data_IF_550903943396
#
_entry.id   IF_550903943396
#
_cell.length_a   1.000
_cell.length_b   1.000
_cell.length_c   1.000
_cell.angle_alpha   90.00
_cell.angle_beta   90.00
_cell.angle_gamma   90.00
#
_symmetry.space_group_name_H-M   'P 1'
#
loop_
_entity.id
_entity.type
_entity.pdbx_description
1 polymer ?
#
# COMPACT_ATOMS: atom_id res chain seq x y z
N UNK A 1 -19.25 37.36 27.67
CA UNK A 1 -19.41 36.38 26.21
C UNK A 1 -18.48 36.92 24.76
N UNK A 2 -18.61 38.10 24.61
CA UNK A 2 -17.81 38.33 23.13
C UNK A 2 -16.52 37.83 23.26
N UNK A 3 -15.22 37.91 24.14
CA UNK A 3 -13.85 37.64 24.22
C UNK A 3 -13.53 35.93 24.40
N UNK A 4 -14.72 35.04 25.21
CA UNK A 4 -15.01 33.82 24.73
C UNK A 4 -14.83 33.26 23.25
N UNK A 5 -15.83 33.98 22.47
CA UNK A 5 -16.43 33.87 21.47
C UNK A 5 -14.84 33.76 20.52
N UNK A 6 -14.37 35.27 20.67
CA UNK A 6 -13.69 35.32 19.86
C UNK A 6 -12.17 34.78 19.99
N UNK A 7 -11.59 34.10 21.09
CA UNK A 7 -11.03 33.53 21.72
C UNK A 7 -11.07 32.15 21.10
N UNK A 8 -12.18 31.61 21.19
CA UNK A 8 -12.47 30.52 20.52
C UNK A 8 -12.20 29.93 19.11
N UNK A 9 -12.45 31.22 18.09
CA UNK A 9 -12.30 31.66 16.74
C UNK A 9 -11.33 31.41 16.94
N UNK A 10 -9.81 32.19 17.62
CA UNK A 10 -9.01 32.44 17.21
C UNK A 10 -8.34 30.80 17.29
N UNK A 11 -8.80 30.24 18.15
CA UNK A 11 -8.02 28.86 18.58
C UNK A 11 -7.98 27.83 17.65
N UNK A 12 -9.25 27.63 16.56
CA UNK A 12 -9.28 27.14 15.43
C UNK A 12 -8.20 27.27 14.74
N UNK A 13 -7.50 28.25 14.00
CA UNK A 13 -6.22 27.99 13.15
C UNK A 13 -5.29 27.01 13.17
N UNK A 14 -4.93 27.30 14.91
CA UNK A 14 -3.73 26.78 15.40
C UNK A 14 -4.14 25.38 15.38
N UNK A 15 -5.45 24.96 15.96
CA UNK A 15 -6.27 23.81 15.87
C UNK A 15 -6.37 22.97 14.35
N UNK A 16 -6.90 23.57 13.60
CA UNK A 16 -7.05 23.30 12.21
C UNK A 16 -5.30 22.66 11.56
N UNK A 17 -4.39 23.67 11.76
CA UNK A 17 -3.00 23.75 11.48
C UNK A 17 -2.63 21.70 12.18
N UNK A 18 -2.70 22.29 13.08
CA UNK A 18 -2.34 20.41 14.16
C UNK A 18 -3.20 19.79 13.32
N UNK A 19 -4.45 19.83 13.40
CA UNK A 19 -5.02 18.50 12.56
C UNK A 19 -4.52 17.67 11.01
N UNK A 20 -4.07 18.78 10.65
CA UNK A 20 -3.81 18.52 9.33
C UNK A 20 -2.10 17.89 8.95
N UNK A 21 -1.60 18.11 10.35
CA UNK A 21 -0.81 18.06 10.95
C UNK A 21 -0.48 15.97 12.06
N UNK A 22 -1.73 15.91 11.79
CA UNK A 22 -1.85 14.27 12.94
C UNK A 22 -1.65 14.18 14.41
N UNK A 23 -2.04 16.10 14.38
CA UNK A 23 -2.08 16.44 16.08
C UNK A 23 -3.83 16.12 16.44
N UNK A 24 -3.72 15.60 17.59
CA UNK A 24 -5.71 16.25 18.52
C UNK A 24 -6.08 17.04 18.06
N UNK A 25 -7.23 17.29 17.35
CA UNK A 25 -7.88 18.78 17.49
C UNK A 25 -7.68 19.76 18.71
N UNK A 26 -8.49 18.60 19.76
CA UNK A 26 -9.26 19.56 20.92
C UNK A 26 -7.89 19.75 22.33
N UNK A 27 -6.84 19.03 22.11
CA UNK A 27 -5.77 19.06 23.24
C UNK A 27 -4.89 21.07 22.61
N UNK A 28 -4.91 20.76 21.14
CA UNK A 28 -4.43 22.19 20.39
C UNK A 28 -5.64 22.81 20.22
N UNK A 29 -6.91 22.90 20.09
CA UNK A 29 -8.10 24.02 20.73
C UNK A 29 -7.68 24.44 21.88
N UNK A 30 -7.93 24.04 22.80
CA UNK A 30 -7.66 24.37 23.83
C UNK A 30 -6.34 25.25 24.19
N UNK A 31 -4.90 24.16 23.88
CA UNK A 31 -3.74 25.32 23.91
C UNK A 31 -3.82 26.66 23.45
N UNK A 32 -4.60 26.60 21.59
CA UNK A 32 -4.06 28.01 20.94
C UNK A 32 -5.03 28.97 21.81
N UNK A 33 -6.32 28.58 21.89
CA UNK A 33 -7.30 29.39 23.04
C UNK A 33 -6.63 30.08 24.39
N UNK A 34 -6.25 29.35 25.27
CA UNK A 34 -5.46 29.49 26.43
C UNK A 34 -4.04 30.40 25.62
N UNK A 35 -3.18 30.28 24.72
CA UNK A 35 -1.95 30.98 24.62
C UNK A 35 -1.89 31.23 23.30
N UNK A 36 -2.63 31.84 22.46
CA UNK A 36 -2.74 32.10 20.88
C UNK A 36 -1.23 32.02 20.18
N UNK A 37 -0.37 33.49 21.09
CA UNK A 37 0.55 34.04 20.67
C UNK A 37 2.44 33.14 20.89
N UNK A 38 2.07 32.00 21.47
CA UNK A 38 3.09 30.92 21.73
C UNK A 38 2.94 29.91 20.47
N UNK A 39 1.28 29.24 20.47
CA UNK A 39 0.65 28.26 19.99
C UNK A 39 0.89 28.39 18.73
N UNK A 40 0.92 29.68 17.72
CA UNK A 40 1.01 29.48 16.36
C UNK A 40 2.47 29.33 16.06
N UNK A 41 3.70 29.86 16.61
CA UNK A 41 5.06 30.02 15.56
C UNK A 41 5.07 27.86 16.45
N UNK A 42 5.02 27.67 17.59
CA UNK A 42 4.84 26.24 18.12
C UNK A 42 4.13 25.54 17.13
N UNK A 43 3.37 25.70 16.34
CA UNK A 43 2.36 24.92 15.43
C UNK A 43 3.35 24.42 14.20
N UNK A 44 3.61 25.56 13.62
CA UNK A 44 4.56 25.87 12.57
C UNK A 44 6.00 24.82 12.34
N UNK A 45 6.69 25.39 13.71
CA UNK A 45 7.86 24.47 14.39
C UNK A 45 7.50 23.23 13.94
N UNK A 46 6.92 22.71 14.79
CA UNK A 46 6.69 21.45 15.42
C UNK A 46 6.51 20.25 13.66
N UNK A 47 7.53 19.30 13.83
CA UNK A 47 7.46 18.58 12.80
C UNK A 47 6.02 17.59 12.58
N UNK A 48 5.73 16.84 11.53
CA UNK A 48 4.83 16.85 11.26
C UNK A 48 4.59 15.11 12.02
N UNK A 49 3.52 15.29 13.01
CA UNK A 49 3.30 13.57 13.62
C UNK A 49 3.22 12.64 12.55
N UNK A 50 4.26 11.68 12.49
CA UNK A 50 4.09 10.37 11.11
C UNK A 50 2.99 9.49 12.29
N UNK A 51 3.25 9.53 13.21
CA UNK A 51 2.78 8.01 14.25
C UNK A 51 0.62 8.50 13.93
N UNK A 52 0.49 9.63 14.01
CA UNK A 52 -0.89 9.91 14.00
C UNK A 52 -1.96 10.31 12.60
N UNK A 53 -0.83 10.41 11.40
CA UNK A 53 -1.08 10.21 9.96
C UNK A 53 -0.98 9.11 9.87
N UNK A 54 -0.50 8.14 9.90
CA UNK A 54 0.19 6.41 9.84
C UNK A 54 -1.27 6.05 10.57
N UNK A 55 -1.72 6.70 12.30
CA UNK A 55 -2.73 6.28 12.59
C UNK A 55 -3.95 6.30 11.72
N UNK A 56 -4.22 7.63 10.88
CA UNK A 56 -5.52 7.72 9.84
C UNK A 56 -5.55 6.76 8.26
N UNK A 57 -3.81 7.23 8.11
CA UNK A 57 -3.73 6.22 6.51
C UNK A 57 -4.34 4.85 7.00
N UNK A 58 -3.89 4.01 8.24
CA UNK A 58 -4.59 3.14 8.53
C UNK A 58 -6.27 2.73 8.38
N UNK A 59 -6.53 3.74 9.20
CA UNK A 59 -8.30 4.07 9.52
C UNK A 59 -8.62 4.51 8.04
N UNK A 60 -8.36 4.84 6.75
CA UNK A 60 -8.66 5.16 6.01
C UNK A 60 -8.44 3.85 4.84
N UNK A 61 -8.11 3.16 5.66
CA UNK A 61 -8.24 1.68 4.28
C UNK A 61 -7.00 1.19 3.58
N UNK A 62 -5.91 2.25 4.07
CA UNK A 62 -4.43 2.54 2.86
C UNK A 62 -3.68 1.60 3.02
N UNK A 63 -3.08 0.51 2.54
CA UNK A 63 -2.61 -0.41 2.11
C UNK A 63 -1.26 -0.27 1.63
N UNK A 64 0.19 -0.78 2.50
CA UNK A 64 1.37 -0.46 1.66
C UNK A 64 1.65 -1.73 1.05
N UNK A 65 1.93 -1.43 -0.80
CA UNK A 65 2.56 -2.42 -1.39
C UNK A 65 3.50 -3.30 -0.70
N UNK A 66 3.53 -4.30 -1.08
CA UNK A 66 4.98 -5.22 -0.63
C UNK A 66 6.07 -4.97 -1.10
N UNK A 67 5.71 -5.11 -2.17
CA UNK A 67 6.90 -4.88 -3.16
C UNK A 67 7.50 -3.78 -3.80
N UNK A 68 7.00 -2.47 -4.00
CA UNK A 68 7.50 -1.70 -4.02
C UNK A 68 7.40 -0.16 -2.99
N UNK A 69 6.64 -0.79 -2.13
CA UNK A 69 6.43 0.18 -0.36
C UNK A 69 5.81 1.49 -0.57
N UNK A 70 5.48 1.75 -1.43
CA UNK A 70 4.25 3.20 -1.67
C UNK A 70 3.00 2.52 -1.05
N UNK A 71 2.23 3.54 -1.23
CA UNK A 71 0.57 3.63 -0.43
C UNK A 71 0.14 3.90 -1.29
N UNK A 72 -1.10 2.73 -1.39
CA UNK A 72 -2.07 2.33 -2.27
C UNK A 72 -3.74 2.43 -1.62
N UNK A 73 -4.31 2.23 -2.29
CA UNK A 73 -6.25 2.24 -1.94
C UNK A 73 -6.41 0.94 -1.49
N UNK A 74 -6.76 0.95 -0.25
CA UNK A 74 -7.00 -0.38 0.42
C UNK A 74 -8.29 -1.65 -0.90
N UNK A 75 -8.79 -0.98 -1.46
CA UNK A 75 -9.86 -1.70 -2.65
C UNK A 75 -8.91 -2.14 -3.56
N UNK A 76 -7.34 -1.64 -3.80
CA UNK A 76 -6.88 -1.76 -4.89
C UNK A 76 -6.50 -2.88 -5.27
N UNK A 77 -6.89 -3.74 -6.22
CA UNK A 77 -7.05 -5.17 -6.83
C UNK A 77 -5.23 -5.34 -7.54
N UNK A 78 -4.85 -4.00 -7.43
CA UNK A 78 -3.37 -4.16 -8.86
C UNK A 78 -2.47 -2.40 -7.84
N UNK A 79 -1.53 -2.63 -8.19
CA UNK A 79 -0.79 -1.65 -7.42
C UNK A 79 -0.42 -0.88 -9.05
N UNK A 80 -0.81 0.77 -8.97
CA UNK A 80 -0.46 1.69 -9.79
C UNK A 80 0.57 1.93 -10.06
N UNK A 81 1.54 1.71 -9.52
CA UNK A 81 3.20 2.08 -9.31
C UNK A 81 4.08 0.72 -10.27
N UNK A 82 4.27 -0.33 -9.12
CA UNK A 82 4.57 -1.44 -9.68
C UNK A 82 3.71 -2.40 -10.59
N UNK A 83 2.57 -2.49 -10.45
CA UNK A 83 1.89 -3.61 -11.14
C UNK A 83 1.25 -5.02 -10.35
N UNK A 84 2.19 -4.71 -9.02
CA UNK A 84 1.92 -6.17 -8.45
C UNK A 84 0.02 -6.35 -7.68
N UNK A 85 -0.43 -7.39 -8.18
CA UNK A 85 -1.68 -8.17 -8.06
C UNK A 85 -1.89 -8.92 -6.78
N UNK A 86 -2.70 -7.92 -5.81
CA UNK A 86 -3.36 -8.51 -4.63
C UNK A 86 -4.23 -9.79 -4.45
N UNK A 87 -3.82 -11.02 -4.57
CA UNK A 87 -4.71 -11.89 -5.09
C UNK A 87 -5.82 -12.08 -3.65
N UNK A 88 -6.80 -11.80 -3.92
CA UNK A 88 -8.20 -11.68 -3.24
C UNK A 88 -8.60 -12.85 -2.51
N UNK A 89 -8.80 -12.89 -0.87
CA UNK A 89 -8.75 -14.37 -0.40
C UNK A 89 -10.13 -14.86 -0.59
N UNK A 90 -10.80 -14.61 -1.75
CA UNK A 90 -12.28 -15.25 -1.63
C UNK A 90 -12.17 -16.64 -1.08
N UNK A 91 -12.69 -16.91 0.05
CA UNK A 91 -13.05 -18.00 0.61
C UNK A 91 -12.36 -19.27 0.16
N UNK A 92 -11.03 -19.62 0.69
CA UNK A 92 -9.91 -20.54 0.40
C UNK A 92 -10.73 -21.91 0.83
N UNK A 93 -12.18 -22.09 0.83
CA UNK A 93 -13.09 -23.53 0.92
C UNK A 93 -13.42 -23.77 -0.60
N UNK A 94 -13.51 -22.84 -1.32
CA UNK A 94 -13.99 -22.98 -2.58
C UNK A 94 -13.30 -24.17 -3.53
N UNK A 95 -11.79 -23.78 -3.31
CA UNK A 95 -10.43 -24.06 -4.50
C UNK A 95 -10.48 -25.54 -4.43
N UNK A 96 -10.81 -25.55 -3.23
CA UNK A 96 -10.54 -27.51 -2.96
C UNK A 96 -11.47 -28.87 -2.90
N UNK A 97 -12.65 -28.08 -2.23
CA UNK A 97 -13.38 -29.26 -3.09
C UNK A 97 -14.07 -30.03 -4.16
N UNK A 98 -13.56 -29.26 -5.01
CA UNK A 98 -14.28 -29.75 -6.61
C UNK A 98 -13.37 -30.82 -7.23
N UNK A 99 -11.70 -30.45 -6.89
CA UNK A 99 -10.89 -31.71 -6.87
C UNK A 99 -10.86 -33.09 -6.16
N UNK A 100 -11.53 -33.00 -5.47
CA UNK A 100 -11.76 -34.54 -4.67
C UNK A 100 -12.97 -35.36 -5.00
N UNK A 101 -14.06 -34.97 -5.84
CA UNK A 101 -15.01 -35.45 -6.29
C UNK A 101 -14.63 -36.65 -7.81
N UNK A 102 -13.69 -36.24 -8.42
CA UNK A 102 -13.35 -37.20 -9.71
C UNK A 102 -12.61 -38.38 -9.54
N UNK A 103 -13.14 -39.00 -8.64
CA UNK A 103 -12.47 -40.60 -8.63
C UNK A 103 -12.12 -41.47 -10.02
N UNK A 104 -11.53 -42.44 -9.95
CA UNK A 104 -10.74 -42.87 -11.23
C UNK A 104 -11.41 -44.08 -11.94
N UNK A 105 -11.47 -43.64 -13.40
CA UNK A 105 -11.68 -45.46 -14.16
C UNK A 105 -10.09 -45.34 -15.35
N UNK A 106 -9.66 -46.54 -14.69
CA UNK A 106 -8.79 -46.96 -15.50
C UNK A 106 -8.68 -47.39 -16.79
N UNK A 107 -7.68 -48.63 -17.53
CA UNK A 107 -6.92 -47.61 -18.60
C UNK A 107 -7.16 -48.09 -19.92
N UNK A 108 -6.35 -47.80 -20.77
CA UNK A 108 -5.54 -49.07 -21.30
C UNK A 108 -3.84 -48.04 -21.57
N UNK A 109 -2.80 -49.52 -21.63
CA UNK A 109 -1.47 -49.25 -22.08
C UNK A 109 -1.50 -49.37 -22.87
N UNK A 110 -0.11 -49.68 -23.88
CA UNK A 110 1.06 -48.68 -24.34
C UNK A 110 1.52 -48.60 -25.53
N UNK A 111 1.88 -47.97 -26.17
CA UNK A 111 2.52 -48.28 -27.25
C UNK A 111 3.74 -46.94 -27.68
N UNK A 112 4.84 -47.54 -27.78
CA UNK A 112 6.27 -47.38 -28.51
C UNK A 112 6.85 -45.80 -29.09
N UNK A 113 7.83 -45.79 -27.91
CA UNK A 113 8.99 -45.68 -28.70
C UNK A 113 8.94 -44.90 -30.13
N UNK A 114 9.77 -43.60 -29.69
CA UNK A 114 11.14 -42.94 -30.92
C UNK A 114 11.69 -41.65 -30.68
N UNK A 115 13.11 -42.22 -30.11
CA UNK A 115 14.17 -41.27 -29.82
C UNK A 115 14.92 -42.50 -31.05
N UNK A 116 16.17 -41.55 -31.93
CA UNK A 116 16.95 -40.76 -31.31
C UNK A 116 16.78 -40.28 -33.20
N UNK A 117 17.83 -39.17 -33.18
CA UNK A 117 18.78 -38.66 -34.35
C UNK A 117 19.08 -37.16 -33.66
N UNK A 118 20.59 -37.39 -33.18
CA UNK A 118 21.78 -36.42 -32.91
C UNK A 118 22.06 -35.86 -34.40
N UNK A 119 22.59 -34.77 -34.53
CA UNK A 119 24.03 -34.30 -35.01
C UNK A 119 23.44 -32.67 -35.14
N UNK A 120 24.42 -32.03 -35.30
CA UNK A 120 25.79 -31.64 -34.43
C UNK A 120 25.86 -30.19 -34.66
N UNK A 121 27.01 -29.60 -34.17
CA UNK A 121 27.41 -28.23 -33.54
C UNK A 121 27.60 -26.78 -34.66
N UNK A 122 27.33 -25.67 -34.09
CA UNK A 122 27.97 -24.08 -34.05
C UNK A 122 28.83 -23.81 -35.91
N UNK A 123 28.63 -23.00 -36.58
CA UNK A 123 29.15 -21.81 -36.40
C UNK A 123 29.35 -20.66 -35.80
N UNK A 124 30.37 -20.10 -35.52
CA UNK A 124 30.91 -18.98 -34.58
C UNK A 124 31.10 -18.18 -35.98
N UNK A 125 30.48 -16.84 -35.83
CA UNK A 125 30.20 -15.73 -36.70
C UNK A 125 31.49 -14.79 -36.34
N UNK A 126 32.40 -15.00 -37.55
CA UNK A 126 33.79 -13.44 -37.23
C UNK A 126 33.64 -12.73 -38.15
N UNK A 127 32.74 -11.70 -37.31
CA UNK A 127 32.43 -10.27 -37.94
C UNK A 127 32.81 -9.00 -37.05
N UNK A 128 34.09 -8.83 -37.19
CA UNK A 128 34.81 -7.50 -36.08
C UNK A 128 34.79 -6.70 -37.84
N UNK A 129 34.00 -5.56 -37.88
CA UNK A 129 35.42 -4.64 -37.78
C UNK A 129 35.16 -3.47 -36.90
N UNK A 130 37.03 -3.46 -36.43
CA UNK A 130 37.36 -2.16 -35.88
C UNK A 130 37.05 -0.92 -36.65
N UNK A 131 36.74 0.21 -35.56
CA UNK A 131 37.08 1.35 -35.66
C UNK A 131 36.94 2.43 -34.31
#
# INVERSE_FOLDING_TARGET
MRILVIGALLGLLPASIARRKGYGFGIWWLYGTACFLVALPHSLIMKVNQAGIEARQLDEGMKKCPSCAEIVQGEATKCRFCGYEWVPITSSWTIVQESSNRSPESPPTPVLAKEPLALEPRPEDPSEPRS
#
